data_IF_131115435235
#
_entry.id   IF_131115435235
#
_cell.length_a   1.000
_cell.length_b   1.000
_cell.length_c   1.000
_cell.angle_alpha   90.00
_cell.angle_beta   90.00
_cell.angle_gamma   90.00
#
_symmetry.space_group_name_H-M   'P 1'
#
loop_
_entity.id
_entity.type
_entity.pdbx_description
1 polymer ?
#
# COMPACT_ATOMS: atom_id res chain seq x y z
N UNK A 1 -6.01 13.40 -23.10
CA UNK A 1 -4.94 12.32 -23.01
C UNK A 1 -4.30 12.58 -22.04
N UNK A 2 -3.16 13.41 -21.55
CA UNK A 2 -2.20 13.75 -21.02
C UNK A 2 -2.65 13.96 -19.25
N UNK A 3 -3.60 14.51 -19.49
CA UNK A 3 -4.15 14.77 -18.08
C UNK A 3 -5.01 13.08 -17.27
N UNK A 4 -5.25 12.56 -18.21
CA UNK A 4 -6.06 11.59 -17.97
C UNK A 4 -4.90 10.44 -17.17
N UNK A 5 -3.56 10.29 -18.38
CA UNK A 5 -2.44 9.85 -17.86
C UNK A 5 -1.80 10.33 -16.16
N UNK A 6 -1.99 11.50 -16.34
CA UNK A 6 -1.60 11.86 -15.16
C UNK A 6 -1.97 12.14 -13.67
N UNK A 7 -3.86 11.55 -13.88
CA UNK A 7 -4.33 11.03 -12.83
C UNK A 7 -3.98 9.72 -12.59
N UNK A 8 -4.02 8.89 -13.57
CA UNK A 8 -4.17 7.55 -13.46
C UNK A 8 -2.85 6.79 -12.66
N UNK A 9 -1.60 7.69 -12.82
CA UNK A 9 -0.55 7.98 -12.50
C UNK A 9 -0.44 8.28 -11.07
N UNK A 10 -1.03 9.46 -10.57
CA UNK A 10 -1.20 9.64 -8.80
C UNK A 10 -2.21 8.99 -8.16
N UNK A 11 -2.90 8.27 -9.00
CA UNK A 11 -3.62 7.23 -8.49
C UNK A 11 -2.83 5.66 -8.02
N UNK A 12 -2.35 5.78 -8.68
CA UNK A 12 -1.02 4.41 -8.71
C UNK A 12 -0.32 4.73 -7.30
N UNK A 13 0.17 6.34 -7.55
CA UNK A 13 1.48 6.51 -6.49
C UNK A 13 0.47 6.51 -4.91
N UNK A 14 -0.63 7.25 -5.22
CA UNK A 14 -0.77 7.26 -3.67
C UNK A 14 -2.13 6.11 -3.14
N UNK A 15 -2.04 5.32 -3.95
CA UNK A 15 -2.22 3.55 -3.75
C UNK A 15 -1.36 2.53 -3.04
N UNK A 16 -0.07 3.15 -3.72
CA UNK A 16 1.46 2.28 -3.69
C UNK A 16 1.80 3.08 -2.46
N UNK A 17 1.94 4.45 -1.72
CA UNK A 17 2.40 5.27 -0.80
C UNK A 17 2.52 4.93 0.43
N UNK A 18 1.40 4.54 1.17
CA UNK A 18 0.80 3.33 2.23
C UNK A 18 1.55 2.14 2.37
N UNK A 19 1.43 1.51 1.32
CA UNK A 19 1.60 0.27 0.90
C UNK A 19 2.98 0.11 1.73
N UNK A 20 3.87 1.06 0.67
CA UNK A 20 5.33 0.86 0.89
C UNK A 20 5.46 1.17 2.67
N UNK A 21 4.93 2.32 3.27
CA UNK A 21 4.88 3.20 4.16
C UNK A 21 4.62 1.47 5.30
N UNK A 22 3.37 0.71 5.38
CA UNK A 22 3.13 -0.15 6.12
C UNK A 22 4.23 -1.28 5.85
N UNK A 23 5.20 -1.64 4.82
CA UNK A 23 5.63 -2.88 4.82
C UNK A 23 7.32 -2.44 5.49
N UNK A 24 7.54 -1.00 5.39
CA UNK A 24 8.88 -0.81 6.19
C UNK A 24 8.48 -1.06 7.21
N UNK A 25 7.49 -0.44 7.69
CA UNK A 25 7.16 -0.23 9.39
C UNK A 25 7.29 -1.91 9.95
N UNK A 26 5.75 -2.96 8.97
CA UNK A 26 6.39 -4.30 9.52
C UNK A 26 7.46 -4.42 9.94
N UNK A 27 8.34 -4.31 8.64
CA UNK A 27 9.94 -5.05 8.73
C UNK A 27 10.85 -4.64 9.79
N UNK A 28 10.41 -3.35 10.17
CA UNK A 28 11.23 -1.98 11.43
C UNK A 28 10.74 -3.19 12.48
N UNK A 29 9.43 -3.11 12.67
CA UNK A 29 9.00 -3.79 14.56
C UNK A 29 9.20 -4.95 14.31
N UNK A 30 9.53 -6.21 13.05
CA UNK A 30 9.91 -7.54 13.15
C UNK A 30 11.02 -7.45 13.42
N UNK A 31 12.30 -6.81 13.12
CA UNK A 31 13.66 -6.35 13.76
C UNK A 31 13.88 -6.08 14.85
N UNK A 32 12.81 -5.29 15.56
CA UNK A 32 13.16 -4.82 17.00
C UNK A 32 12.37 -6.24 17.73
N UNK A 33 11.78 -7.30 17.12
CA UNK A 33 11.24 -8.33 18.14
C UNK A 33 10.37 -8.07 18.77
N UNK A 34 9.48 -7.19 18.01
CA UNK A 34 7.98 -6.62 18.17
C UNK A 34 7.00 -7.14 17.36
N UNK A 35 6.92 -8.86 17.52
CA UNK A 35 6.00 -9.62 16.45
C UNK A 35 4.57 -9.24 16.56
N UNK A 36 3.76 -9.11 17.63
CA UNK A 36 2.54 -8.66 17.52
C UNK A 36 2.32 -7.48 16.84
N UNK A 37 2.79 -6.02 16.58
CA UNK A 37 2.76 -5.11 16.38
C UNK A 37 3.50 -4.97 14.55
N UNK A 38 4.88 -5.93 14.30
CA UNK A 38 4.70 -5.97 13.16
C UNK A 38 3.80 -6.90 12.42
N UNK A 39 2.89 -7.77 12.52
CA UNK A 39 1.80 -8.58 12.09
C UNK A 39 0.83 -7.90 12.02
N UNK A 40 0.27 -6.83 12.84
CA UNK A 40 -0.77 -5.58 12.81
C UNK A 40 -0.14 -4.73 11.25
N UNK A 41 1.15 -4.63 11.22
CA UNK A 41 1.21 -3.53 9.83
C UNK A 41 1.64 -4.60 8.42
N UNK A 42 1.59 -5.85 8.94
CA UNK A 42 1.36 -6.26 7.36
C UNK A 42 0.47 -7.16 6.85
N UNK A 43 -1.03 -6.77 7.70
CA UNK A 43 -1.96 -6.99 7.90
C UNK A 43 -2.58 -5.72 7.12
N UNK A 44 -2.91 -4.35 7.68
CA UNK A 44 -2.52 -3.21 6.94
C UNK A 44 -1.87 -3.28 5.72
N UNK A 45 -0.93 -3.63 5.48
CA UNK A 45 -0.63 -3.89 4.11
C UNK A 45 -1.17 -4.54 3.01
N UNK A 46 -1.33 -6.06 3.71
CA UNK A 46 -2.44 -6.86 2.83
C UNK A 46 -3.60 -5.65 2.28
N UNK A 47 -4.26 -5.62 3.36
CA UNK A 47 -5.66 -5.25 3.09
C UNK A 47 -5.51 -3.37 2.12
N UNK A 48 -4.48 -2.55 2.50
CA UNK A 48 -4.59 -1.68 1.63
C UNK A 48 -3.87 -2.27 0.16
N UNK A 49 -3.64 -3.07 -0.25
CA UNK A 49 -2.70 -3.78 -1.60
C UNK A 49 -3.70 -4.30 -1.99
N UNK A 50 -4.77 -4.78 -1.44
CA UNK A 50 -6.21 -5.51 -2.15
C UNK A 50 -6.79 -4.55 -2.88
N UNK A 51 -7.34 -3.37 -1.77
CA UNK A 51 -7.81 -2.23 -1.81
C UNK A 51 -7.55 -1.31 -3.37
N UNK A 52 -5.79 -1.29 -3.32
CA UNK A 52 -5.55 -0.63 -4.66
C UNK A 52 -5.64 -1.23 -5.70
N UNK A 53 -5.28 -2.42 -5.93
CA UNK A 53 -5.94 -3.37 -6.60
C UNK A 53 -7.12 -3.23 -7.03
N UNK A 54 -8.69 -3.49 -6.24
CA UNK A 54 -9.42 -2.93 -6.59
C UNK A 54 -10.07 -1.82 -6.96
N UNK A 55 -9.50 -0.95 -6.83
CA UNK A 55 -9.71 0.38 -6.99
C UNK A 55 -8.80 0.88 -8.59
N UNK A 56 -7.94 0.06 -8.77
CA UNK A 56 -6.98 0.25 -10.48
C UNK A 56 -7.80 -0.55 -11.20
N UNK A 57 -8.80 -1.63 -10.33
CA UNK A 57 -9.39 -2.62 -11.59
C UNK A 57 -10.93 -2.14 -11.61
N UNK A 58 -11.55 -1.27 -11.13
CA UNK A 58 -12.67 -0.82 -11.26
C UNK A 58 -13.02 0.33 -11.93
N UNK A 59 -11.79 1.09 -12.33
CA UNK A 59 -11.47 1.81 -13.61
C UNK A 59 -10.95 1.91 -14.83
N UNK A 60 -11.10 0.17 -15.28
CA UNK A 60 -11.46 -0.08 -16.26
C UNK A 60 -12.31 -0.33 -17.01
#
# INVERSE_FOLDING_TARGET
MIKDYALGILRIILSLFPCVLFLILGISYENDSNSDISEIFFGLFGIFLLLGIIWWGVDL
#
